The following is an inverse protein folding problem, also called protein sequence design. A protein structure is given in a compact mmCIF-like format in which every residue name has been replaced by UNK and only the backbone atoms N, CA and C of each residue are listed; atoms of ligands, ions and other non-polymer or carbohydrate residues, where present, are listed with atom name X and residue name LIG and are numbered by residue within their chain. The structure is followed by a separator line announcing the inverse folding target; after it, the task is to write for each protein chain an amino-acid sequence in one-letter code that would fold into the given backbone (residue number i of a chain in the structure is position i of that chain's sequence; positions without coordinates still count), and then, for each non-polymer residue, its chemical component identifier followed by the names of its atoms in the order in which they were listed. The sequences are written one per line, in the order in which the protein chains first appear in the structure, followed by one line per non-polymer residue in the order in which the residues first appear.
data_IF_707377242642
#
_entry.id   IF_707377242642
#
_cell.length_a   1.000
_cell.length_b   1.000
_cell.length_c   1.000
_cell.angle_alpha   90.00
_cell.angle_beta   90.00
_cell.angle_gamma   90.00
#
_symmetry.space_group_name_H-M   'P 1'
#
loop_
_entity.id
_entity.type
_entity.pdbx_description
1 polymer ?
#
# COMPACT_ATOMS: atom_id res chain seq x y z
N UNK A 1 -9.44 -17.47 9.40
CA UNK A 1 -9.83 -16.71 8.04
C UNK A 1 -8.19 -15.94 8.38
N UNK A 2 -7.77 -16.03 6.57
CA UNK A 2 -6.59 -15.50 6.51
C UNK A 2 -6.31 -14.09 6.74
N UNK A 3 -5.23 -13.36 7.45
CA UNK A 3 -5.48 -12.31 7.11
C UNK A 3 -4.95 -11.65 6.03
N UNK A 4 -3.81 -11.81 5.18
CA UNK A 4 -3.21 -11.38 3.56
C UNK A 4 -3.66 -12.74 2.61
N UNK A 5 -4.28 -11.71 1.16
CA UNK A 5 -4.79 -12.15 0.05
C UNK A 5 -3.73 -11.45 -0.78
N UNK A 6 -3.20 -12.11 -1.93
CA UNK A 6 -2.73 -11.72 -2.84
C UNK A 6 -3.51 -10.92 -3.78
N UNK A 7 -2.71 -9.52 -4.39
CA UNK A 7 -3.57 -8.83 -5.46
C UNK A 7 -4.19 -9.44 -6.46
N UNK A 8 -4.59 -8.21 -6.84
CA UNK A 8 -5.87 -8.94 -7.70
C UNK A 8 -5.48 -7.77 -8.63
N UNK A 9 -5.88 -8.46 -10.36
CA UNK A 9 -4.98 -7.22 -11.36
C UNK A 9 -5.63 -5.73 -10.95
N UNK A 10 -6.73 -5.48 -10.25
CA UNK A 10 -6.46 -4.17 -10.06
C UNK A 10 -5.66 -3.50 -9.45
N UNK A 11 -5.00 -4.16 -8.46
CA UNK A 11 -4.23 -3.61 -7.87
C UNK A 11 -3.03 -3.58 -8.56
N UNK A 12 -2.65 -4.62 -9.11
CA UNK A 12 -1.56 -4.67 -9.85
C UNK A 12 -1.46 -3.84 -11.14
N UNK A 13 -2.53 -3.40 -12.05
CA UNK A 13 -2.66 -2.68 -13.08
C UNK A 13 -2.30 -1.46 -12.39
N UNK A 14 -2.83 -0.90 -11.13
CA UNK A 14 -2.70 0.67 -10.67
C UNK A 14 -1.00 0.60 -10.28
N UNK A 15 -0.42 -0.33 -9.59
CA UNK A 15 1.06 -0.60 -9.47
C UNK A 15 1.68 -0.20 -10.31
N UNK A 16 1.37 -0.79 -11.83
CA UNK A 16 2.60 -0.92 -12.89
C UNK A 16 2.36 0.21 -13.83
N UNK A 17 0.89 1.11 -13.80
CA UNK A 17 0.60 2.31 -14.47
C UNK A 17 1.81 3.87 -13.77
N UNK A 18 1.15 3.58 -12.28
CA UNK A 18 2.06 4.64 -11.09
C UNK A 18 3.95 4.29 -11.31
N UNK A 19 4.05 2.72 -11.26
CA UNK A 19 5.91 2.32 -11.20
C UNK A 19 6.13 3.02 -13.17
N UNK A 20 5.55 3.01 -14.04
CA UNK A 20 6.28 3.15 -15.27
C UNK A 20 6.44 4.51 -15.46
N UNK A 21 5.27 5.26 -15.11
CA UNK A 21 5.22 6.90 -15.18
C UNK A 21 5.66 7.79 -13.93
N UNK A 22 5.87 6.85 -12.95
CA UNK A 22 6.60 7.60 -12.13
C UNK A 22 8.05 7.18 -11.60
N UNK A 23 8.22 6.28 -11.63
CA UNK A 23 9.39 5.24 -10.67
C UNK A 23 9.71 4.85 -11.79
N UNK A 24 10.62 5.09 -12.79
CA UNK A 24 11.15 3.98 -14.13
C UNK A 24 12.28 3.54 -13.61
N UNK A 25 13.14 3.98 -12.56
CA UNK A 25 14.14 3.57 -11.69
C UNK A 25 14.03 2.32 -11.00
N UNK A 26 12.85 2.37 -10.43
CA UNK A 26 12.27 0.92 -9.64
C UNK A 26 12.14 -0.21 -10.72
N UNK A 27 12.35 -0.08 -11.71
CA UNK A 27 11.36 -1.27 -12.59
C UNK A 27 12.17 -2.66 -12.75
N UNK A 28 13.67 -2.54 -12.02
CA UNK A 28 14.34 -3.60 -11.89
C UNK A 28 13.79 -4.08 -10.39
N UNK A 29 13.57 -3.71 -9.25
CA UNK A 29 12.83 -4.21 -8.31
C UNK A 29 11.59 -5.44 -8.36
N UNK A 30 11.44 -6.31 -7.37
CA UNK A 30 10.57 -7.22 -7.47
C UNK A 30 9.80 -7.17 -6.09
N UNK A 31 8.36 -6.46 -6.42
CA UNK A 31 7.61 -6.08 -5.23
C UNK A 31 6.37 -7.40 -5.46
N UNK A 32 6.02 -7.57 -4.09
CA UNK A 32 5.13 -8.46 -3.70
C UNK A 32 3.86 -7.57 -3.73
N UNK A 33 2.73 -7.89 -3.91
CA UNK A 33 1.30 -6.73 -3.57
C UNK A 33 0.53 -7.69 -3.02
N UNK A 34 0.28 -7.58 -1.81
CA UNK A 34 -0.68 -8.05 -1.08
C UNK A 34 -1.75 -7.74 -0.54
N UNK A 35 -3.33 -7.56 -0.05
CA UNK A 35 -4.29 -6.99 0.84
C UNK A 35 -3.63 -7.43 2.29
N UNK A 36 -4.05 -6.50 3.06
CA UNK A 36 -4.30 -6.69 4.37
C UNK A 36 -5.68 -6.99 4.73
N UNK A 37 -6.34 -7.73 5.67
CA UNK A 37 -7.83 -8.11 5.24
C UNK A 37 -7.90 -7.14 6.63
N UNK A 38 -7.02 -7.30 7.80
CA UNK A 38 -7.26 -6.74 8.93
C UNK A 38 -7.27 -5.31 9.03
N UNK A 39 -7.91 -4.76 9.71
CA UNK A 39 -7.65 -3.20 10.48
C UNK A 39 -6.44 -3.11 10.97
N UNK A 40 -5.37 -2.09 10.46
CA UNK A 40 -3.99 -2.17 11.29
C UNK A 40 -3.92 -0.32 11.90
N UNK A 41 -3.88 -0.08 12.62
CA UNK A 41 -3.70 1.56 13.32
C UNK A 41 -2.27 1.71 13.97
N UNK A 42 -1.49 2.63 13.50
CA UNK A 42 -0.39 2.89 14.11
C UNK A 42 -0.54 4.43 14.27
N UNK A 43 -0.24 4.70 15.87
CA UNK A 43 0.32 5.95 16.23
C UNK A 43 -1.28 6.95 16.74
N UNK A 44 -2.39 6.06 16.50
CA UNK A 44 -3.85 6.44 16.68
C UNK A 44 -4.23 6.76 15.06
N UNK A 45 -3.12 6.72 14.12
CA UNK A 45 -4.00 6.37 13.05
C UNK A 45 -4.46 5.26 11.76
N UNK A 46 -5.29 5.16 10.96
CA UNK A 46 -5.44 3.91 10.21
C UNK A 46 -4.53 4.02 9.44
N UNK A 47 -3.59 3.12 9.27
CA UNK A 47 -3.00 2.64 7.71
C UNK A 47 -3.63 1.96 7.00
N UNK A 48 -3.27 2.94 5.80
CA UNK A 48 -4.29 2.60 4.38
C UNK A 48 -3.06 1.45 3.57
N UNK A 49 -2.22 1.64 3.51
CA UNK A 49 -0.93 0.92 2.97
C UNK A 49 0.11 1.13 3.71
N UNK A 50 1.15 0.17 3.54
CA UNK A 50 2.53 0.38 4.17
C UNK A 50 3.35 -0.18 2.97
N UNK A 51 4.99 -0.40 2.86
CA UNK A 51 5.77 -0.82 2.49
C UNK A 51 7.02 -1.25 3.11
N UNK A 52 7.59 -2.30 2.97
CA UNK A 52 8.84 -2.54 3.14
C UNK A 52 9.38 -4.00 2.82
N UNK A 53 10.69 -3.42 3.32
CA UNK A 53 11.99 -4.39 2.27
C UNK A 53 11.78 -5.99 2.83
N UNK A 54 12.21 -6.84 1.88
CA UNK A 54 12.16 -8.21 2.49
C UNK A 54 13.12 -8.50 2.98
N UNK A 55 13.49 -9.15 4.42
CA UNK A 55 14.14 -9.88 4.87
C UNK A 55 14.50 -10.88 4.20
N UNK A 56 15.84 -11.25 4.14
CA UNK A 56 16.65 -12.73 3.90
C UNK A 56 15.85 -13.41 3.50
N UNK A 57 15.16 -14.23 4.46
CA UNK A 57 14.71 -15.17 4.96
C UNK A 57 12.67 -15.15 3.85
N UNK A 58 12.37 -14.01 3.71
CA UNK A 58 10.76 -13.84 3.49
C UNK A 58 11.17 -13.57 1.87
N UNK A 59 12.41 -13.18 1.33
CA UNK A 59 12.91 -13.14 -0.16
C UNK A 59 13.42 -14.68 -0.66
N UNK A 60 13.82 -15.16 0.24
CA UNK A 60 13.97 -17.10 0.10
C UNK A 60 12.70 -18.08 -0.07
N UNK A 61 11.59 -17.26 1.01
CA UNK A 61 10.62 -18.02 0.76
C UNK A 61 9.37 -17.52 -0.23
N UNK A 62 9.54 -16.59 -0.75
CA UNK A 62 8.41 -15.73 -1.92
C UNK A 62 9.23 -16.29 -3.07
N UNK A 63 10.18 -17.53 -3.41
CA UNK A 63 10.45 -17.24 -4.58
C UNK A 63 9.60 -17.65 -5.30
N UNK A 64 9.03 -17.69 -6.61
CA UNK A 64 7.97 -17.98 -7.47
C UNK A 64 8.90 -17.76 -8.98
N UNK A 65 7.05 -18.44 -10.08
CA UNK A 65 7.98 -18.05 -11.30
C UNK A 65 8.16 -16.56 -11.81
N UNK A 66 7.73 -15.59 -11.35
CA UNK A 66 7.85 -14.46 -11.99
C UNK A 66 9.33 -13.54 -10.94
N UNK A 67 9.32 -13.81 -9.41
CA UNK A 67 10.36 -13.83 -8.70
C UNK A 67 11.35 -14.92 -8.73
N UNK A 68 12.02 -14.97 -9.46
CA UNK A 68 13.20 -16.41 -9.04
C UNK A 68 13.96 -16.29 -7.78
N UNK A 69 14.65 -15.10 -7.91
CA UNK A 69 15.23 -15.03 -6.74
C UNK A 69 14.50 -14.36 -5.51
N UNK A 70 13.20 -14.35 -5.19
CA UNK A 70 12.44 -13.56 -4.30
C UNK A 70 12.09 -11.95 -4.85
N UNK A 71 10.59 -11.81 -4.11
CA UNK A 71 11.08 -10.48 -3.77
C UNK A 71 11.57 -9.40 -3.24
N UNK A 72 12.10 -8.08 -3.82
CA UNK A 72 12.65 -6.88 -3.07
C UNK A 72 12.06 -6.55 -1.68
N UNK A 73 10.96 -6.09 -2.23
CA UNK A 73 9.60 -5.14 -1.05
C UNK A 73 8.75 -6.00 -1.15
N UNK A 74 8.12 -5.44 -0.01
CA UNK A 74 6.54 -5.72 0.17
C UNK A 74 5.65 -4.36 -0.01
N UNK A 75 4.43 -4.68 -1.10
CA UNK A 75 3.29 -3.00 -0.61
C UNK A 75 2.27 -3.84 -0.20
N UNK A 76 1.80 -3.85 1.42
CA UNK A 76 0.54 -4.14 1.74
C UNK A 76 -0.44 -3.22 1.69
N UNK A 77 -1.74 -3.30 1.02
CA UNK A 77 -2.85 -2.34 1.01
C UNK A 77 -3.87 -2.88 1.94
N UNK A 78 -4.13 -1.80 2.49
CA UNK A 78 -5.71 -2.53 3.17
C UNK A 78 -6.29 -2.88 2.20
N UNK A 79 -7.13 -3.62 2.30
CA UNK A 79 -8.34 -4.56 1.49
C UNK A 79 -9.99 -3.53 1.57
N UNK A 80 -10.19 -2.65 2.68
CA UNK A 80 -11.25 -2.28 2.54
C UNK A 80 -11.16 -0.72 1.97
N UNK A 81 -9.72 0.15 2.87
CA UNK A 81 -9.17 1.19 1.94
C UNK A 81 -8.89 1.22 0.40
N UNK A 82 -9.00 -0.06 -0.30
CA UNK A 82 -8.98 -0.39 -1.76
C UNK A 82 -10.05 -0.03 -2.26
N UNK A 83 -11.05 -0.84 -1.47
CA UNK A 83 -12.42 -0.62 -2.18
C UNK A 83 -13.37 0.33 -2.06
N UNK A 84 -13.09 1.19 -1.61
CA UNK A 84 -13.86 2.36 -1.20
C UNK A 84 -12.84 3.33 -1.78
N UNK A 85 -11.71 2.87 -2.26
CA UNK A 85 -10.78 4.31 -2.77
C UNK A 85 -10.91 4.61 -4.43
N UNK A 86 -11.19 5.81 -5.20
CA UNK A 86 -11.62 5.94 -6.42
C UNK A 86 -10.38 5.73 -7.11
N UNK A 87 -10.48 5.99 -8.44
CA UNK A 87 -8.98 5.65 -9.27
C UNK A 87 -7.76 6.54 -8.78
N UNK A 88 -8.61 7.73 -8.58
CA UNK A 88 -7.77 9.18 -8.55
C UNK A 88 -7.02 8.13 -7.06
N UNK A 89 -7.40 8.11 -5.49
CA UNK A 89 -7.35 8.10 -4.49
C UNK A 89 -6.10 6.67 -4.78
N UNK A 90 -6.73 5.53 -5.73
CA UNK A 90 -5.54 4.29 -5.47
C UNK A 90 -4.75 4.55 -5.99
N UNK A 91 -4.02 5.76 -7.07
CA UNK A 91 -3.33 5.81 -7.92
C UNK A 91 -2.27 6.64 -6.53
N UNK A 92 -2.85 7.89 -5.98
CA UNK A 92 -2.57 8.62 -5.17
C UNK A 92 -1.54 7.76 -3.71
N UNK A 93 -2.63 6.76 -3.43
CA UNK A 93 -1.84 5.80 -2.16
C UNK A 93 -0.46 5.17 -2.63
N UNK A 94 -0.87 4.34 -3.94
CA UNK A 94 0.55 3.49 -4.33
C UNK A 94 1.52 4.28 -4.67
N UNK A 95 1.28 5.86 -5.15
CA UNK A 95 2.95 6.68 -5.58
C UNK A 95 2.99 7.26 -4.05
N UNK A 96 2.04 7.25 -3.11
CA UNK A 96 2.67 7.63 -1.95
C UNK A 96 3.76 6.42 -1.37
N UNK A 97 3.15 5.57 -1.37
CA UNK A 97 4.05 4.56 -0.88
C UNK A 97 5.12 4.20 -1.47
N UNK A 98 5.46 4.17 -2.79
CA UNK A 98 6.27 3.93 -3.90
C UNK A 98 7.61 4.94 -3.42
N UNK A 99 7.37 6.08 -3.09
CA UNK A 99 7.85 7.84 -2.58
C UNK A 99 8.77 7.41 -1.57
N UNK A 100 8.68 5.98 -0.76
CA UNK A 100 9.49 5.69 0.66
C UNK A 100 10.76 4.91 0.13
N UNK A 101 10.44 4.57 -1.12
CA UNK A 101 11.74 3.79 -2.09
C UNK A 101 12.50 4.57 -2.48
N UNK A 102 13.98 3.98 -1.81
CA UNK A 102 15.24 5.09 -2.98
C UNK A 102 16.16 4.00 -2.73
N UNK A 103 16.96 3.90 -3.86
CA UNK A 103 17.99 3.66 -4.43
C UNK A 103 19.85 4.19 -3.73
N UNK A 104 19.96 3.13 -2.82
CA UNK A 104 21.74 3.89 -3.01
C UNK A 104 22.96 3.99 -3.55
N UNK A 105 23.80 4.86 -3.45
CA UNK A 105 25.09 4.56 -4.11
C UNK A 105 25.76 3.42 -4.61
N UNK A 106 25.28 2.42 -3.83
CA UNK A 106 25.97 1.19 -4.16
C UNK A 106 24.88 -0.09 -4.45
N UNK A 107 23.46 0.66 -5.07
CA UNK A 107 22.61 -0.07 -5.66
C UNK A 107 21.67 -0.41 -4.59
N UNK A 108 21.40 -0.75 -3.75
CA UNK A 108 21.01 -1.06 -2.42
C UNK A 108 19.69 -0.51 -2.18
N UNK A 109 18.23 -1.13 -1.99
CA UNK A 109 17.20 -0.20 -1.31
C UNK A 109 16.94 -0.18 0.08
N UNK A 110 16.32 1.62 0.18
CA UNK A 110 16.68 1.76 1.31
C UNK A 110 14.81 2.69 1.61
N UNK A 111 14.66 2.46 2.68
CA UNK A 111 13.25 2.99 2.61
C UNK A 111 13.32 4.39 3.77
N UNK A 112 12.83 5.44 3.34
CA UNK A 112 12.95 6.69 3.65
C UNK A 112 11.65 7.15 4.21
N UNK A 113 11.49 8.56 5.14
CA UNK A 113 10.50 8.79 5.78
C UNK A 113 10.00 10.13 5.12
N UNK A 114 8.86 10.45 5.77
CA UNK A 114 8.45 11.72 5.08
C UNK A 114 9.09 12.66 5.43
N UNK A 115 9.08 13.65 4.45
CA UNK A 115 9.88 15.19 5.30
C UNK A 115 8.91 16.15 5.64
N UNK A 116 7.42 15.39 5.93
CA UNK A 116 6.39 15.92 6.24
C UNK A 116 5.39 14.94 6.67
N UNK A 117 4.05 15.24 7.12
CA UNK A 117 2.66 14.25 6.76
C UNK A 117 3.16 13.26 5.29
N UNK A 118 3.48 13.94 4.49
CA UNK A 118 3.80 13.48 3.19
C UNK A 118 4.80 14.05 2.70
N UNK A 119 5.28 13.41 1.26
CA UNK A 119 6.25 14.14 0.55
C UNK A 119 6.57 15.69 -0.18
N UNK A 120 7.10 16.40 -0.29
CA UNK A 120 6.22 17.91 -1.11
C UNK A 120 6.23 17.43 -2.62
N UNK A 121 7.02 16.41 -2.94
CA UNK A 121 6.38 16.46 -4.67
C UNK A 121 5.31 15.92 -5.00
N UNK A 122 4.53 14.96 -3.63
CA UNK A 122 3.09 14.26 -3.45
C UNK A 122 2.34 15.61 -3.08
N UNK A 123 2.59 16.20 -2.22
CA UNK A 123 1.98 17.57 -1.72
C UNK A 123 1.59 18.22 -3.39
N UNK A 124 2.52 18.62 -4.00
CA UNK A 124 2.62 19.51 -5.33
C UNK A 124 1.61 18.72 -6.02
N UNK A 125 1.89 17.26 -6.46
CA UNK A 125 1.51 16.41 -7.49
C UNK A 125 -0.68 16.31 -7.15
N UNK A 126 -0.92 16.26 -5.82
CA UNK A 126 -1.85 16.15 -4.97
C UNK A 126 -2.64 17.47 -4.89
N UNK A 127 -2.41 18.10 -5.67
CA UNK A 127 -2.85 19.69 -5.19
C UNK A 127 -4.74 20.13 -5.46
N UNK A 128 -4.83 19.17 -6.56
CA UNK A 128 -6.11 19.30 -6.68
C UNK A 128 -7.36 18.73 -5.45
N UNK A 129 -6.39 17.76 -4.89
CA UNK A 129 -7.38 17.31 -3.89
C UNK A 129 -6.84 16.84 -2.80
N UNK A 130 -6.33 17.87 -1.84
CA UNK A 130 -4.66 17.91 -0.90
C UNK A 130 -5.51 17.06 0.78
N UNK A 131 -7.01 17.13 0.94
CA UNK A 131 -6.79 16.18 1.42
C UNK A 131 -7.69 14.99 1.34
N UNK A 132 -7.17 14.16 0.27
CA UNK A 132 -7.77 13.07 -0.56
C UNK A 132 -6.82 11.55 0.99
N UNK A 133 -6.46 11.62 1.71
CA UNK A 133 -6.12 10.53 2.67
C UNK A 133 -6.87 10.95 4.07
N UNK A 134 -6.91 12.13 4.22
CA UNK A 134 -8.16 11.70 5.30
C UNK A 134 -9.76 11.75 4.67
N UNK A 135 -9.37 12.11 3.76
CA UNK A 135 -10.92 11.72 3.61
C UNK A 135 -10.94 10.20 2.84
N UNK A 136 -10.10 9.52 2.58
CA UNK A 136 -9.79 8.05 2.25
C UNK A 136 -10.15 7.37 4.06
N UNK A 137 -9.08 7.87 4.51
CA UNK A 137 -9.15 6.92 5.62
C UNK A 137 -10.76 7.26 6.78
N UNK A 138 -11.36 8.28 6.26
CA UNK A 138 -12.37 8.48 7.23
C UNK A 138 -13.45 7.44 6.73
N UNK A 139 -13.62 7.21 5.06
CA UNK A 139 -14.33 6.28 4.55
C UNK A 139 -14.18 5.00 4.78
N UNK A 140 -12.87 4.70 5.07
CA UNK A 140 -12.38 3.21 5.58
C UNK A 140 -12.32 2.78 6.93
N UNK A 141 -12.48 3.81 7.46
CA UNK A 141 -13.14 3.70 9.43
C UNK A 141 -14.64 3.46 9.68
N UNK A 142 -15.35 4.27 8.31
CA UNK A 142 -16.80 3.76 8.45
C UNK A 142 -16.63 2.59 7.89
N UNK A 143 -16.44 2.02 7.05
CA UNK A 143 -16.59 0.56 6.63
C UNK A 143 -16.14 -0.15 7.87
N UNK A 144 -15.60 -0.35 8.72
CA UNK A 144 -14.10 -1.16 9.50
C UNK A 144 -15.84 -0.31 10.55
N UNK A 145 -16.13 0.15 10.88
CA UNK A 145 -17.09 0.12 11.74
C UNK A 145 -18.80 -0.03 11.56
N UNK A 146 -19.03 -0.11 10.49
CA UNK A 146 -20.08 -0.75 9.69
C UNK A 146 -19.90 -2.27 10.24
N UNK A 147 -18.90 -3.34 9.91
CA UNK A 147 -18.80 -4.53 9.37
C UNK A 147 -19.13 -4.52 11.11
N UNK A 148 -18.14 -3.82 12.64
CA UNK A 148 -18.19 -4.63 13.51
C UNK A 148 -19.88 -4.19 13.84
N UNK A 149 -20.40 -3.72 13.63
CA UNK A 149 -22.15 -3.36 14.28
C UNK A 149 -22.80 -4.63 13.28
N UNK A 150 -22.49 -4.99 12.19
CA UNK A 150 -22.99 -6.05 11.21
C UNK A 150 -22.90 -7.58 12.53
N UNK A 151 -21.43 -7.65 12.62
CA UNK A 151 -20.87 -9.11 13.46
C UNK A 151 -21.72 -9.16 14.76
N UNK A 152 -22.29 -7.60 15.44
CA UNK A 152 -22.57 -7.83 16.77
C UNK A 152 -23.92 -7.97 16.54
N UNK A 153 -24.64 -7.04 15.68
CA UNK A 153 -26.22 -7.91 15.20
C UNK A 153 -26.11 -9.41 14.98
N UNK A 154 -25.53 -10.03 14.01
CA UNK A 154 -25.43 -11.55 14.23
C UNK A 154 -25.27 -12.55 15.16
N UNK A 155 -24.51 -12.17 16.12
CA UNK A 155 -24.11 -12.70 17.85
C UNK A 155 -25.28 -12.62 18.62
N UNK A 156 -26.38 -11.59 18.22
CA UNK A 156 -27.58 -10.99 19.08
C UNK A 156 -28.79 -11.61 18.71
N UNK A 157 -28.53 -11.78 16.79
CA UNK A 157 -30.01 -12.15 16.24
C UNK A 157 -30.46 -13.69 16.55
#
# INVERSE_FOLDING_TARGET
MHRYEDSDDGLTEVFLNVMEEHFPQLQYLKFKLIYDMKQRVSKGRLVLASIETASPKIKYLSKDKIAIDGYDLLLIVDMKAWEVASADQRAKLVRHELRHVQIDETGGVKLVGHEIEDFHIEVKLNSDAPEWRMQLATLTHDMYEQEKLMLKENKNG
#
